data_IF_835468160647
#
_entry.id   IF_835468160647
#
_cell.length_a   1.000
_cell.length_b   1.000
_cell.length_c   1.000
_cell.angle_alpha   90.00
_cell.angle_beta   90.00
_cell.angle_gamma   90.00
#
_symmetry.space_group_name_H-M   'P 1'
#
loop_
_entity.id
_entity.type
_entity.pdbx_description
1 polymer ?
#
# COMPACT_ATOMS: atom_id res chain seq x y z
N UNK A 1 -8.72 0.93 -20.96
CA UNK A 1 -7.37 1.24 -20.00
C UNK A 1 -7.33 1.07 -18.55
N UNK A 2 -7.07 0.21 -17.99
CA UNK A 2 -6.80 -0.16 -17.13
C UNK A 2 -5.85 1.30 -16.61
N UNK A 3 -6.32 1.75 -15.32
CA UNK A 3 -5.54 2.89 -14.51
C UNK A 3 -4.52 2.27 -14.29
N UNK A 4 -3.32 3.15 -14.71
CA UNK A 4 -1.69 2.25 -14.35
C UNK A 4 -1.47 2.86 -13.20
N UNK A 5 -1.45 2.13 -12.37
CA UNK A 5 -1.22 2.55 -10.87
C UNK A 5 -0.06 3.59 -11.01
N UNK A 6 0.37 3.88 -9.64
CA UNK A 6 1.52 4.92 -8.88
C UNK A 6 2.49 3.94 -8.83
N UNK A 7 3.94 3.92 -8.98
CA UNK A 7 4.72 3.42 -8.88
C UNK A 7 5.39 4.38 -7.71
N UNK A 8 5.64 3.54 -6.70
CA UNK A 8 6.18 3.55 -5.24
C UNK A 8 7.28 3.00 -5.01
N UNK A 9 8.53 4.08 -5.06
CA UNK A 9 10.03 3.41 -4.49
C UNK A 9 9.87 4.02 -3.29
N UNK A 10 10.39 2.39 -2.52
CA UNK A 10 11.13 2.59 -1.04
C UNK A 10 12.42 2.28 -1.07
N UNK A 11 13.34 3.46 -0.58
CA UNK A 11 14.75 3.14 -0.46
C UNK A 11 15.16 2.98 0.47
N UNK A 12 16.10 1.63 0.95
CA UNK A 12 16.81 1.64 2.27
C UNK A 12 18.15 2.05 2.68
N UNK A 13 18.83 2.64 3.36
CA UNK A 13 20.15 2.99 3.30
C UNK A 13 20.87 2.53 4.73
N UNK A 14 22.15 2.11 4.78
CA UNK A 14 22.99 2.28 5.58
C UNK A 14 22.74 0.63 6.85
N UNK A 15 22.15 -0.32 5.83
CA UNK A 15 21.61 -1.29 6.17
C UNK A 15 22.63 -2.13 5.96
N UNK A 16 23.48 -2.89 7.99
CA UNK A 16 24.39 -3.02 8.42
C UNK A 16 23.76 -4.01 9.68
N UNK A 17 24.39 -4.52 10.00
CA UNK A 17 24.16 -5.66 11.11
C UNK A 17 23.42 -6.47 11.23
N UNK A 18 23.00 -6.66 10.28
CA UNK A 18 21.50 -7.93 10.25
C UNK A 18 22.29 -9.39 10.31
N UNK A 19 21.87 -9.97 11.34
CA UNK A 19 22.18 -11.89 11.51
C UNK A 19 22.09 -12.22 10.01
N UNK A 20 22.20 -13.38 10.14
CA UNK A 20 22.29 -14.27 8.73
C UNK A 20 20.33 -14.39 8.82
N UNK A 21 20.04 -14.57 7.68
CA UNK A 21 18.52 -14.40 7.97
C UNK A 21 17.70 -13.90 8.85
N UNK A 22 18.28 -12.28 8.80
CA UNK A 22 17.13 -11.63 8.98
C UNK A 22 17.16 -10.45 7.77
N UNK A 23 15.95 -9.65 7.62
CA UNK A 23 15.93 -8.63 6.68
C UNK A 23 15.02 -7.22 7.32
N UNK A 24 15.31 -6.23 6.81
CA UNK A 24 14.08 -4.92 7.16
C UNK A 24 13.23 -5.23 6.43
N UNK A 25 12.08 -5.31 6.85
CA UNK A 25 11.02 -5.50 6.55
C UNK A 25 9.43 -4.39 6.51
N UNK A 26 8.89 -3.89 5.07
CA UNK A 26 8.52 -2.60 5.55
C UNK A 26 6.99 -3.09 5.28
N UNK A 27 6.00 -3.06 6.03
CA UNK A 27 4.57 -3.46 6.14
C UNK A 27 3.47 -2.53 5.62
N UNK A 28 2.31 -2.86 5.61
CA UNK A 28 1.22 -1.71 6.04
C UNK A 28 0.70 -1.96 7.89
N UNK A 29 1.53 -0.87 8.17
CA UNK A 29 0.96 -0.77 9.70
C UNK A 29 -0.51 -0.32 9.99
N UNK A 30 -0.87 0.44 9.16
CA UNK A 30 -2.46 1.32 8.86
C UNK A 30 -3.14 1.79 7.81
N UNK A 31 -4.22 2.59 8.12
CA UNK A 31 -4.51 3.46 6.87
C UNK A 31 -5.64 4.34 7.51
N UNK A 32 -6.25 5.61 7.12
CA UNK A 32 -7.08 6.64 7.21
C UNK A 32 -8.44 6.06 7.37
N UNK A 33 -8.60 4.79 6.70
CA UNK A 33 -10.13 4.12 6.91
C UNK A 33 -10.25 3.05 7.88
N UNK A 34 -11.63 3.01 7.98
CA UNK A 34 -11.78 1.65 9.10
C UNK A 34 -11.36 0.52 8.79
N UNK A 35 -10.78 -0.34 9.57
CA UNK A 35 -10.73 -1.76 9.62
C UNK A 35 -9.00 -1.64 8.55
N UNK A 36 -8.26 -0.81 8.71
CA UNK A 36 -7.03 -0.76 7.81
C UNK A 36 -7.66 -1.00 6.15
N UNK A 37 -8.72 -0.39 5.66
CA UNK A 37 -8.74 -0.63 4.69
C UNK A 37 -8.00 0.33 3.48
N UNK A 38 -7.70 -0.19 2.30
CA UNK A 38 -6.94 0.39 0.88
C UNK A 38 -7.83 1.34 0.27
N UNK A 39 -8.53 2.29 0.93
CA UNK A 39 -9.57 3.07 0.87
C UNK A 39 -8.93 4.34 0.22
N UNK A 40 -9.29 5.17 -0.59
CA UNK A 40 -9.19 6.82 -0.76
C UNK A 40 -10.93 7.39 -0.47
N UNK A 41 -10.73 8.72 0.09
CA UNK A 41 -11.50 9.54 -0.31
C UNK A 41 -11.76 10.91 -0.55
N UNK A 42 -13.12 11.12 -0.81
CA UNK A 42 -13.16 12.54 -1.50
C UNK A 42 -14.48 12.95 -1.71
N UNK A 43 -14.57 13.98 -2.24
CA UNK A 43 -16.47 14.75 -2.26
C UNK A 43 -16.29 15.23 -3.59
N UNK A 44 -17.60 14.99 -4.01
CA UNK A 44 -17.80 15.44 -5.63
C UNK A 44 -18.36 16.62 -5.61
N UNK A 45 -18.79 17.34 -7.12
CA UNK A 45 -19.34 18.39 -7.22
C UNK A 45 -20.25 18.46 -6.25
N UNK A 46 -21.48 18.01 -5.81
CA UNK A 46 -22.50 18.02 -5.18
C UNK A 46 -21.81 17.71 -3.46
N UNK A 47 -20.67 17.66 -3.36
CA UNK A 47 -20.66 17.64 -1.92
C UNK A 47 -20.48 16.21 -1.27
N UNK A 48 -20.86 15.55 -2.01
CA UNK A 48 -21.33 13.78 -1.56
C UNK A 48 -20.00 13.25 -1.64
N UNK A 49 -19.67 12.25 -0.74
CA UNK A 49 -18.91 11.85 -0.17
C UNK A 49 -18.66 10.45 -1.04
N UNK A 50 -17.60 10.26 -1.81
CA UNK A 50 -17.27 9.27 -2.88
C UNK A 50 -15.94 8.52 -1.99
N UNK A 51 -16.16 7.16 -2.66
CA UNK A 51 -14.84 6.08 -1.63
C UNK A 51 -14.12 5.62 -3.52
N UNK A 52 -13.51 5.10 -3.17
CA UNK A 52 -12.37 4.50 -4.14
C UNK A 52 -11.14 3.33 -3.66
N UNK A 53 -11.41 1.99 -4.16
CA UNK A 53 -10.34 1.09 -3.58
C UNK A 53 -9.31 1.76 -3.87
N UNK A 54 -8.14 0.89 -3.43
CA UNK A 54 -6.79 0.47 -4.38
C UNK A 54 -6.25 -0.31 -3.76
N UNK A 55 -5.54 -0.83 -4.70
CA UNK A 55 -4.47 -2.19 -4.26
C UNK A 55 -3.36 -1.95 -4.43
N UNK A 56 -2.36 -2.42 -3.58
CA UNK A 56 -1.05 -2.46 -3.13
C UNK A 56 -0.55 -3.77 -4.28
N UNK A 57 0.40 -3.52 -5.32
CA UNK A 57 1.15 -4.52 -6.14
C UNK A 57 2.59 -4.41 -5.72
N UNK A 58 2.63 -5.54 -4.81
CA UNK A 58 4.70 -5.63 -4.49
C UNK A 58 5.50 -5.86 -5.99
N UNK A 59 6.67 -5.78 -5.72
CA UNK A 59 7.61 -6.39 -6.63
C UNK A 59 7.72 -7.24 -7.36
N UNK A 60 6.87 -8.41 -6.95
CA UNK A 60 6.63 -10.43 -7.16
C UNK A 60 5.84 -10.06 -7.87
N UNK A 61 4.99 -9.16 -7.86
CA UNK A 61 3.63 -8.97 -8.82
C UNK A 61 2.52 -9.46 -7.94
N UNK A 62 2.47 -9.89 -6.36
CA UNK A 62 0.84 -10.21 -5.87
C UNK A 62 0.64 -8.75 -5.15
N UNK A 63 -0.44 -9.04 -5.24
CA UNK A 63 -1.62 -8.37 -4.91
C UNK A 63 -1.93 -8.27 -3.24
N UNK A 64 -1.69 -7.08 -2.55
CA UNK A 64 -2.48 -6.43 -1.59
C UNK A 64 -3.78 -5.90 -1.46
N UNK A 65 -4.75 -6.60 -0.91
CA UNK A 65 -5.85 -6.24 -1.23
C UNK A 65 -6.92 -6.06 0.33
N UNK A 66 -8.44 -4.77 -0.07
CA UNK A 66 -8.92 -5.03 1.23
C UNK A 66 -10.33 -5.35 0.89
N UNK A 67 -10.71 -6.25 2.27
CA UNK A 67 -12.14 -7.08 2.45
C UNK A 67 -12.95 -5.82 2.88
N UNK A 68 -14.26 -6.07 2.88
CA UNK A 68 -14.75 -4.90 3.50
C UNK A 68 -15.05 -5.96 4.97
N UNK A 69 -14.71 -4.79 5.94
CA UNK A 69 -15.09 -4.93 7.02
C UNK A 69 -14.01 -5.80 7.72
N UNK A 70 -12.96 -6.19 7.13
CA UNK A 70 -12.12 -7.09 7.61
C UNK A 70 -10.53 -6.32 7.92
N UNK A 71 -9.81 -6.14 8.76
CA UNK A 71 -7.97 -5.60 8.37
C UNK A 71 -7.13 -6.50 7.84
N UNK A 72 -7.28 -6.78 6.64
CA UNK A 72 -6.70 -7.97 5.69
C UNK A 72 -5.43 -7.47 5.73
N UNK A 73 -4.96 -5.84 4.93
CA UNK A 73 -4.07 -5.36 4.34
C UNK A 73 -3.25 -5.17 5.50
N UNK A 74 -3.59 -5.00 6.37
CA UNK A 74 -2.54 -4.68 8.03
C UNK A 74 -2.02 -5.36 8.48
N UNK A 75 -0.56 -5.65 8.45
CA UNK A 75 0.57 -6.52 8.86
C UNK A 75 0.99 -6.76 7.48
N UNK A 76 0.55 -7.24 6.78
CA UNK A 76 1.03 -7.34 5.00
C UNK A 76 2.26 -6.73 4.65
N UNK A 77 3.58 -7.74 4.39
CA UNK A 77 4.53 -7.21 3.93
C UNK A 77 4.75 -6.33 2.50
N UNK A 78 5.17 -5.41 2.04
CA UNK A 78 4.84 -4.80 1.25
C UNK A 78 6.33 -4.97 -0.03
N UNK A 79 7.56 -5.26 0.83
CA UNK A 79 9.13 -4.92 0.23
C UNK A 79 10.09 -5.29 1.45
N UNK A 80 10.92 -6.28 1.43
CA UNK A 80 11.83 -6.37 2.32
C UNK A 80 13.08 -6.11 1.57
N UNK A 81 14.47 -6.25 2.35
CA UNK A 81 16.13 -5.45 2.07
C UNK A 81 16.60 -6.23 3.07
N UNK A 82 17.45 -7.00 2.44
CA UNK A 82 19.01 -7.35 3.35
C UNK A 82 20.40 -6.90 3.04
N UNK A 83 20.38 -5.63 2.54
CA UNK A 83 21.08 -4.91 2.27
C UNK A 83 20.64 -3.28 1.29
N UNK A 84 21.16 -2.29 1.72
CA UNK A 84 21.27 -1.38 0.62
C UNK A 84 20.54 -1.48 -0.65
N UNK A 85 18.85 -0.84 -0.62
CA UNK A 85 18.59 -0.81 -2.12
C UNK A 85 17.33 -0.21 -2.19
N UNK A 86 16.66 0.07 -3.49
CA UNK A 86 15.75 0.60 -3.94
C UNK A 86 15.16 -0.64 -4.14
N UNK A 87 13.73 -0.69 -3.61
CA UNK A 87 12.47 -1.49 -4.06
C UNK A 87 11.24 -0.84 -4.60
N UNK A 88 10.58 -0.86 -5.91
CA UNK A 88 9.45 0.16 -6.11
C UNK A 88 8.12 -1.24 -5.90
N UNK A 89 6.65 -0.92 -5.40
CA UNK A 89 5.50 -1.66 -5.39
C UNK A 89 4.85 -0.18 -6.27
N UNK A 90 3.45 -0.64 -6.64
CA UNK A 90 2.99 -0.15 -7.20
C UNK A 90 1.62 0.07 -6.65
N UNK A 91 0.74 1.48 -6.45
CA UNK A 91 -0.61 1.71 -5.88
C UNK A 91 -1.50 1.54 -7.05
N UNK A 92 -2.53 0.52 -7.09
CA UNK A 92 -3.41 0.81 -8.46
C UNK A 92 -4.98 0.95 -8.37
N UNK A 93 -5.37 1.90 -8.49
CA UNK A 93 -7.01 2.30 -7.90
C UNK A 93 -7.98 1.09 -8.90
N UNK A 94 -8.62 0.68 -7.92
CA UNK A 94 -9.46 0.20 -8.49
C UNK A 94 -11.04 1.29 -9.10
N UNK A 95 -10.74 1.17 -10.56
CA UNK A 95 -11.47 1.95 -11.39
C UNK A 95 -12.53 1.00 -11.97
N UNK A 96 -14.11 1.56 -11.42
CA UNK A 96 -15.24 0.92 -12.08
C UNK A 96 -16.44 1.26 -12.67
N UNK A 97 -17.38 0.73 -12.73
CA UNK A 97 -18.46 1.46 -13.71
C UNK A 97 -19.01 3.17 -12.74
N UNK A 98 -19.04 2.62 -11.51
CA UNK A 98 -19.55 3.26 -10.14
C UNK A 98 -18.34 4.31 -9.26
N UNK A 99 -17.22 4.52 -10.44
CA UNK A 99 -16.19 5.53 -9.87
C UNK A 99 -16.80 6.59 -10.55
N UNK A 100 -16.66 7.69 -9.55
CA UNK A 100 -17.33 8.97 -9.77
C UNK A 100 -15.87 9.97 -10.37
N UNK A 101 -15.97 10.28 -11.42
CA UNK A 101 -15.13 11.24 -12.28
C UNK A 101 -15.01 12.92 -11.31
N UNK A 102 -14.00 13.09 -12.12
CA UNK A 102 -13.84 14.67 -11.09
C UNK A 102 -13.83 14.80 -9.50
N UNK A 103 -13.80 13.39 -8.45
CA UNK A 103 -13.46 13.52 -7.70
C UNK A 103 -12.03 13.59 -7.60
N UNK A 104 -11.19 14.56 -6.34
CA UNK A 104 -9.95 14.25 -5.92
C UNK A 104 -10.01 13.36 -4.73
N UNK A 105 -9.64 11.98 -4.94
CA UNK A 105 -9.79 11.29 -4.08
C UNK A 105 -8.07 11.16 -2.99
N UNK A 106 -8.09 11.15 -2.19
CA UNK A 106 -7.29 11.27 -0.89
C UNK A 106 -7.12 10.45 0.25
N UNK A 107 -6.30 9.90 0.42
CA UNK A 107 -6.02 8.72 1.91
C UNK A 107 -4.33 9.01 1.97
N UNK A 108 -4.56 8.02 3.20
CA UNK A 108 -2.88 8.12 4.00
C UNK A 108 -2.48 6.56 4.21
N UNK A 109 -1.40 6.04 3.87
CA UNK A 109 -0.67 4.78 4.04
C UNK A 109 0.25 4.81 5.06
N UNK A 110 0.61 4.34 6.26
CA UNK A 110 1.59 4.18 7.50
C UNK A 110 2.43 2.92 7.21
N UNK A 111 3.16 3.05 6.92
CA UNK A 111 4.52 1.82 6.84
C UNK A 111 4.85 1.55 8.32
N UNK A 112 4.99 0.08 8.37
CA UNK A 112 5.62 -0.64 9.60
C UNK A 112 7.12 -1.11 9.07
N UNK A 113 7.88 -0.26 9.75
CA UNK A 113 9.30 -0.80 9.66
C UNK A 113 10.20 -1.33 11.05
N UNK A 114 10.36 -3.11 10.29
CA UNK A 114 11.07 -3.96 11.26
C UNK A 114 11.78 -4.30 10.97
N UNK A 115 13.11 -4.92 11.82
CA UNK A 115 14.20 -6.35 11.61
C UNK A 115 13.57 -7.35 11.99
N UNK A 116 13.27 -8.02 10.86
CA UNK A 116 12.58 -9.77 10.88
C UNK A 116 13.80 -10.97 10.23
N UNK A 117 12.98 -12.35 10.88
CA UNK A 117 13.61 -13.23 10.30
C UNK A 117 13.01 -12.95 8.59
N UNK A 118 13.89 -13.81 8.04
CA UNK A 118 13.79 -13.82 6.54
C UNK A 118 12.93 -15.61 6.85
N UNK A 119 11.94 -15.58 6.16
CA UNK A 119 11.68 -17.00 5.64
C UNK A 119 12.32 -17.74 4.37
#
# INVERSE_FOLDING_TARGET
MAADGTDVDITVTDVNNLQDGQKVSVTVAGTDFSFDQLVLSGKDSGGINRILGYKIQRPDGTLIESIANVSVAKGQEIVSFTEDGTKTYRAIPEIGPTTVKGVTYTGSLTYGIAVTDAE
#
